data_IF_527343407636
#
_entry.id   IF_527343407636
#
_cell.length_a   1.000
_cell.length_b   1.000
_cell.length_c   1.000
_cell.angle_alpha   90.00
_cell.angle_beta   90.00
_cell.angle_gamma   90.00
#
_symmetry.space_group_name_H-M   'P 1'
#
loop_
_entity.id
_entity.type
_entity.pdbx_description
1 polymer ?
#
# COMPACT_ATOMS: atom_id res chain seq x y z
N UNK A 1 -2.22 19.35 -17.79
CA UNK A 1 -3.37 19.11 -17.63
C UNK A 1 -4.57 18.44 -18.43
N UNK A 2 -3.57 17.09 -18.71
CA UNK A 2 -4.33 15.87 -19.31
C UNK A 2 -4.64 14.79 -18.07
N UNK A 3 -4.38 14.90 -16.77
CA UNK A 3 -5.04 13.80 -15.95
C UNK A 3 -6.19 13.90 -15.14
N UNK A 4 -6.74 15.59 -15.20
CA UNK A 4 -7.79 15.70 -14.48
C UNK A 4 -9.29 15.07 -15.27
N UNK A 5 -9.48 14.70 -16.13
CA UNK A 5 -10.61 14.39 -17.05
C UNK A 5 -10.63 13.36 -17.37
N UNK A 6 -9.93 12.34 -16.43
CA UNK A 6 -10.42 10.68 -16.36
C UNK A 6 -11.27 10.94 -15.46
N UNK A 7 -11.30 11.29 -14.01
CA UNK A 7 -11.84 11.52 -13.20
C UNK A 7 -13.39 12.13 -12.77
N UNK A 8 -13.53 13.08 -13.45
CA UNK A 8 -15.04 13.18 -13.69
C UNK A 8 -16.54 12.44 -14.51
N UNK A 9 -15.90 11.30 -15.23
CA UNK A 9 -17.06 10.55 -15.68
C UNK A 9 -17.05 9.17 -15.25
N UNK A 10 -16.14 8.83 -13.88
CA UNK A 10 -16.65 8.19 -12.88
C UNK A 10 -17.77 8.03 -12.01
N UNK A 11 -17.90 9.36 -11.31
CA UNK A 11 -18.42 9.75 -10.58
C UNK A 11 -20.01 9.57 -11.10
N UNK A 12 -20.85 9.26 -12.20
CA UNK A 12 -21.92 8.72 -12.68
C UNK A 12 -22.30 7.58 -13.08
N UNK A 13 -20.90 7.01 -13.16
CA UNK A 13 -20.74 5.28 -13.23
C UNK A 13 -21.33 4.84 -11.89
N UNK A 14 -20.45 5.40 -11.03
CA UNK A 14 -20.43 4.02 -9.53
C UNK A 14 -21.48 4.06 -8.83
N UNK A 15 -22.40 5.31 -8.77
CA UNK A 15 -23.79 5.18 -8.16
C UNK A 15 -24.51 4.49 -8.88
N UNK A 16 -24.72 4.02 -10.40
CA UNK A 16 -25.74 3.25 -11.01
C UNK A 16 -24.89 1.72 -11.07
N UNK A 17 -23.66 1.41 -11.06
CA UNK A 17 -22.94 0.45 -10.96
C UNK A 17 -23.32 -0.02 -9.66
N UNK A 18 -23.44 0.68 -8.61
CA UNK A 18 -23.32 -0.46 -7.08
C UNK A 18 -24.62 -0.61 -7.04
N UNK A 19 -25.71 0.26 -7.25
CA UNK A 19 -26.99 0.10 -6.82
C UNK A 19 -27.34 -1.37 -8.00
N UNK A 20 -27.35 -1.54 -8.98
CA UNK A 20 -27.59 -2.14 -10.06
C UNK A 20 -26.54 -3.88 -9.95
N UNK A 21 -25.62 -3.51 -9.21
CA UNK A 21 -25.00 -5.56 -8.59
C UNK A 21 -25.58 -5.53 -7.51
N UNK A 22 -25.78 -4.70 -6.71
CA UNK A 22 -26.49 -4.75 -5.45
C UNK A 22 -27.83 -5.48 -5.71
N UNK A 23 -28.57 -5.39 -6.50
CA UNK A 23 -30.00 -5.89 -7.08
C UNK A 23 -29.65 -7.57 -7.74
N UNK A 24 -28.86 -7.60 -8.23
CA UNK A 24 -28.62 -8.56 -9.23
C UNK A 24 -28.28 -10.04 -8.38
N UNK A 25 -27.26 -9.30 -7.60
CA UNK A 25 -26.41 -10.27 -6.60
C UNK A 25 -27.13 -11.19 -5.39
N UNK A 26 -28.28 -10.72 -4.77
CA UNK A 26 -28.99 -11.34 -3.82
C UNK A 26 -29.64 -12.34 -4.31
N UNK A 27 -29.62 -13.40 -5.47
CA UNK A 27 -30.50 -14.36 -5.17
C UNK A 27 -29.58 -16.19 -5.62
N UNK A 28 -28.36 -15.62 -5.86
CA UNK A 28 -27.49 -16.98 -6.31
C UNK A 28 -26.13 -16.94 -6.15
N UNK A 29 -25.54 -16.09 -5.03
CA UNK A 29 -23.71 -16.36 -4.80
C UNK A 29 -23.59 -16.25 -3.18
N UNK A 30 -23.20 -17.06 -2.53
CA UNK A 30 -22.51 -16.62 -1.58
C UNK A 30 -21.38 -15.32 -1.37
N UNK A 31 -21.47 -14.95 -0.82
CA UNK A 31 -19.96 -13.80 -0.43
C UNK A 31 -18.64 -14.19 -0.53
N UNK A 32 -18.45 -15.66 -0.71
CA UNK A 32 -17.44 -16.35 -0.82
C UNK A 32 -16.72 -15.95 -2.12
N UNK A 33 -17.91 -16.31 -3.60
CA UNK A 33 -17.49 -16.14 -5.11
C UNK A 33 -17.13 -14.79 -5.59
N UNK A 34 -17.18 -13.92 -4.64
CA UNK A 34 -16.89 -12.28 -4.95
C UNK A 34 -15.53 -12.24 -4.28
N UNK A 35 -15.00 -13.06 -3.14
CA UNK A 35 -14.39 -12.35 -2.59
C UNK A 35 -12.97 -13.50 -2.70
N UNK A 36 -13.78 -14.46 -3.09
CA UNK A 36 -12.60 -16.01 -3.78
C UNK A 36 -11.27 -14.96 -4.59
N UNK A 37 -11.74 -14.33 -5.86
CA UNK A 37 -11.00 -14.26 -7.46
C UNK A 37 -9.82 -13.17 -6.50
N UNK A 38 -10.45 -12.03 -5.25
CA UNK A 38 -9.26 -11.02 -4.48
C UNK A 38 -8.46 -11.84 -3.90
N UNK A 39 -8.75 -12.74 -3.07
CA UNK A 39 -8.20 -13.23 -2.27
C UNK A 39 -7.25 -14.20 -3.05
N UNK A 40 -7.40 -14.75 -3.84
CA UNK A 40 -6.48 -15.64 -4.55
C UNK A 40 -5.17 -15.03 -5.34
N UNK A 41 -5.65 -13.75 -5.99
CA UNK A 41 -4.86 -12.98 -6.74
C UNK A 41 -4.10 -12.32 -5.88
N UNK A 42 -4.39 -12.19 -4.54
CA UNK A 42 -3.77 -11.31 -3.55
C UNK A 42 -2.43 -12.45 -3.49
N UNK A 43 -2.97 -13.71 -2.78
CA UNK A 43 -2.14 -15.04 -2.40
C UNK A 43 -1.30 -15.02 -3.80
N UNK A 44 -1.22 -15.20 -4.45
CA UNK A 44 -0.64 -15.61 -5.69
C UNK A 44 0.51 -15.10 -6.11
N UNK A 45 0.09 -12.88 -5.95
CA UNK A 45 0.87 -12.31 -5.90
C UNK A 45 2.12 -12.54 -4.49
N UNK A 46 1.48 -12.79 -3.29
CA UNK A 46 2.84 -12.28 -2.64
C UNK A 46 3.75 -14.00 -2.30
N UNK A 47 3.14 -15.22 -3.21
CA UNK A 47 4.19 -15.99 -3.38
C UNK A 47 4.97 -15.80 -4.79
N UNK A 48 4.69 -14.62 -5.70
CA UNK A 48 5.33 -14.80 -7.01
C UNK A 48 6.55 -13.44 -6.34
N UNK A 49 6.22 -12.57 -5.59
CA UNK A 49 7.17 -12.07 -4.78
C UNK A 49 8.31 -12.65 -3.84
N UNK A 50 7.65 -13.83 -3.09
CA UNK A 50 8.52 -14.37 -2.15
C UNK A 50 9.41 -15.10 -3.22
N UNK A 51 9.21 -16.07 -4.36
CA UNK A 51 9.61 -16.47 -5.19
C UNK A 51 10.64 -15.34 -5.90
N UNK A 52 10.99 -14.10 -6.35
CA UNK A 52 11.68 -13.50 -6.39
C UNK A 52 12.64 -12.63 -5.70
N UNK A 53 11.98 -12.88 -4.36
CA UNK A 53 12.60 -12.42 -3.29
C UNK A 53 13.79 -13.73 -2.66
N UNK A 54 13.42 -14.84 -3.16
CA UNK A 54 14.34 -15.94 -2.81
C UNK A 54 15.61 -15.93 -3.83
N UNK A 55 14.81 -15.73 -4.91
CA UNK A 55 15.62 -15.81 -6.46
C UNK A 55 16.84 -14.37 -6.38
N UNK A 56 16.51 -13.61 -5.65
CA UNK A 56 17.84 -12.28 -5.39
C UNK A 56 18.29 -12.81 -4.47
N UNK A 57 18.11 -13.79 -3.02
CA UNK A 57 18.82 -14.03 -2.15
C UNK A 57 19.92 -14.99 -2.52
N UNK A 58 19.73 -15.88 -4.02
CA UNK A 58 20.60 -17.33 -4.27
C UNK A 58 21.76 -16.21 -5.22
N UNK A 59 21.61 -15.03 -5.59
CA UNK A 59 22.55 -14.44 -6.32
C UNK A 59 23.75 -14.01 -5.56
N UNK A 60 25.16 -14.87 -6.30
CA UNK A 60 26.66 -14.37 -5.71
C UNK A 60 26.65 -12.43 -5.16
N UNK A 61 27.06 -12.28 -3.96
CA UNK A 61 27.53 -10.62 -3.36
C UNK A 61 28.56 -10.53 -3.98
N UNK A 62 29.05 -8.91 -4.37
CA UNK A 62 29.89 -8.56 -4.13
C UNK A 62 31.19 -9.24 -4.04
N UNK A 63 31.27 -9.68 -2.80
CA UNK A 63 32.10 -10.35 -2.17
C UNK A 63 33.04 -11.35 -2.41
N UNK A 64 31.58 -12.75 -3.26
CA UNK A 64 31.88 -13.62 -4.09
C UNK A 64 32.15 -13.68 -5.42
N UNK A 65 32.37 -12.48 -6.13
CA UNK A 65 33.46 -12.02 -7.29
C UNK A 65 34.55 -11.47 -7.19
N UNK A 66 34.90 -10.97 -5.93
CA UNK A 66 36.15 -10.49 -5.90
C UNK A 66 36.40 -9.40 -6.03
N UNK A 67 35.12 -8.72 -5.81
CA UNK A 67 35.43 -6.85 -5.35
C UNK A 67 34.33 -6.45 -3.97
N UNK A 68 35.36 -7.03 -3.19
CA UNK A 68 34.71 -7.03 -1.43
C UNK A 68 35.00 -4.80 -1.33
N UNK A 69 35.54 -3.57 -2.35
CA UNK A 69 34.58 -2.31 -2.01
C UNK A 69 33.41 -2.06 -2.59
N UNK A 70 32.81 -2.92 -3.73
CA UNK A 70 31.23 -2.60 -4.05
C UNK A 70 30.30 -2.99 -3.09
N UNK A 71 30.53 -3.90 -1.85
CA UNK A 71 30.15 -4.32 -1.03
C UNK A 71 30.25 -3.30 0.66
N UNK A 72 31.24 -2.26 0.57
CA UNK A 72 31.65 -1.63 1.31
C UNK A 72 30.80 -0.25 1.01
N UNK A 73 30.69 0.16 -0.54
CA UNK A 73 30.03 1.58 -1.07
C UNK A 73 28.65 0.79 -0.79
N UNK A 74 27.91 0.18 -0.65
CA UNK A 74 26.88 -0.57 -0.63
C UNK A 74 25.75 -0.17 0.34
N UNK A 75 26.93 -0.94 1.52
CA UNK A 75 26.61 -0.75 3.05
C UNK A 75 26.60 0.87 3.45
N UNK A 76 27.59 2.11 3.00
CA UNK A 76 27.21 3.18 3.20
C UNK A 76 26.22 3.39 2.89
N UNK A 77 25.68 2.99 1.47
CA UNK A 77 24.30 3.66 0.33
C UNK A 77 23.29 3.61 1.61
N UNK A 78 23.31 2.09 1.80
CA UNK A 78 22.06 1.34 2.50
C UNK A 78 21.94 1.93 4.01
N UNK A 79 23.21 2.30 4.90
CA UNK A 79 23.52 2.95 5.83
C UNK A 79 22.81 4.62 6.26
N UNK A 80 22.95 5.23 4.92
CA UNK A 80 22.31 6.93 4.68
C UNK A 80 20.73 6.79 4.38
N UNK A 81 20.33 5.66 3.20
CA UNK A 81 18.87 5.14 3.10
C UNK A 81 18.46 5.05 4.25
N UNK A 82 18.58 4.21 5.08
CA UNK A 82 18.06 3.99 6.39
C UNK A 82 17.80 5.55 7.04
N UNK A 83 19.01 6.05 7.11
CA UNK A 83 18.73 7.18 8.30
C UNK A 83 18.21 7.98 7.73
N UNK A 84 18.06 8.53 6.31
CA UNK A 84 17.01 9.23 5.40
C UNK A 84 15.71 9.08 5.76
N UNK A 85 14.84 7.87 5.25
CA UNK A 85 13.33 6.66 5.49
C UNK A 85 13.39 7.24 7.11
N UNK A 86 13.79 6.82 8.27
CA UNK A 86 13.85 7.70 9.65
C UNK A 86 13.32 8.87 10.09
N UNK A 87 14.04 9.84 9.08
CA UNK A 87 13.79 11.02 9.28
C UNK A 87 12.43 11.76 8.29
N UNK A 88 12.51 10.55 7.17
CA UNK A 88 10.71 11.31 6.50
C UNK A 88 9.79 10.58 6.56
N UNK A 89 10.14 9.47 7.55
CA UNK A 89 9.02 8.93 8.49
C UNK A 89 8.61 9.67 9.75
N UNK A 90 9.83 9.74 10.38
CA UNK A 90 8.89 10.61 11.21
C UNK A 90 8.15 12.03 11.21
N UNK A 91 8.43 12.43 9.87
CA UNK A 91 7.69 14.00 9.34
C UNK A 91 6.25 13.64 9.00
N UNK A 92 6.59 12.16 8.39
CA UNK A 92 5.10 12.20 7.47
C UNK A 92 3.75 11.33 8.56
N UNK A 93 5.02 10.46 10.19
CA UNK A 93 3.77 10.06 10.65
C UNK A 93 2.88 11.31 11.86
N UNK A 94 3.73 12.71 11.96
CA UNK A 94 2.91 13.88 12.01
C UNK A 94 1.99 14.13 11.19
N UNK A 95 1.96 14.27 10.00
CA UNK A 95 1.25 14.03 8.81
C UNK A 95 0.36 13.42 8.76
N UNK A 96 0.47 12.31 8.61
CA UNK A 96 -0.48 11.26 8.58
C UNK A 96 -1.51 11.12 10.10
N UNK A 97 -0.86 11.81 11.41
CA UNK A 97 -1.96 11.42 12.84
C UNK A 97 -2.92 13.11 12.11
N UNK A 98 -2.17 14.06 11.74
CA UNK A 98 -2.84 15.54 11.27
C UNK A 98 -4.07 15.16 10.79
N UNK A 99 -3.88 14.52 9.39
CA UNK A 99 -4.57 13.95 8.19
C UNK A 99 -5.60 13.34 8.75
N UNK A 100 -5.60 11.81 9.95
CA UNK A 100 -6.72 11.26 10.36
C UNK A 100 -7.72 11.78 11.05
N UNK A 101 -6.76 12.61 12.09
CA UNK A 101 -7.52 13.61 13.30
C UNK A 101 -8.82 14.40 11.86
N UNK A 102 -8.37 14.63 11.20
CA UNK A 102 -9.00 16.21 10.23
C UNK A 102 -9.92 15.44 9.39
N UNK A 103 -9.57 14.08 8.79
CA UNK A 103 -10.83 13.09 8.55
C UNK A 103 -11.76 13.08 9.43
N UNK A 104 -11.73 12.15 10.76
CA UNK A 104 -12.52 11.74 11.35
C UNK A 104 -13.27 13.33 11.79
N UNK A 105 -12.81 14.31 11.93
CA UNK A 105 -13.78 15.58 12.34
C UNK A 105 -14.61 16.34 10.93
N UNK A 106 -14.28 15.97 9.64
CA UNK A 106 -14.71 16.00 8.41
C UNK A 106 -15.50 15.16 8.78
N UNK A 107 -15.89 13.90 8.82
CA UNK A 107 -17.04 12.96 8.74
C UNK A 107 -17.81 12.94 10.12
N UNK A 108 -17.22 13.61 10.93
CA UNK A 108 -18.43 13.59 12.23
C UNK A 108 -19.01 14.90 12.15
N UNK A 109 -18.77 15.97 11.36
CA UNK A 109 -19.37 16.87 10.70
C UNK A 109 -20.21 16.93 9.66
N UNK A 110 -20.13 16.79 8.38
CA UNK A 110 -20.76 16.18 7.56
C UNK A 110 -20.85 14.44 7.45
N UNK A 111 -21.75 13.84 8.01
CA UNK A 111 -22.58 12.71 7.66
C UNK A 111 -22.37 12.25 6.55
N UNK A 112 -22.28 11.16 5.57
CA UNK A 112 -22.72 10.71 4.43
C UNK A 112 -23.90 10.28 4.45
N UNK A 113 -24.55 9.51 5.44
CA UNK A 113 -25.85 8.78 5.52
C UNK A 113 -26.16 8.95 7.14
N UNK A 114 -27.53 9.59 7.36
CA UNK A 114 -27.98 10.31 8.56
C UNK A 114 -28.55 9.30 9.37
N UNK A 115 -28.00 7.57 8.60
CA UNK A 115 -28.70 6.66 9.95
C UNK A 115 -27.65 5.70 10.59
N UNK A 116 -25.82 5.86 10.46
CA UNK A 116 -24.81 5.35 10.56
C UNK A 116 -24.04 6.80 11.86
N UNK A 117 -24.41 6.78 12.99
CA UNK A 117 -23.40 7.66 13.74
C UNK A 117 -22.23 7.61 13.62
N UNK A 118 -21.33 6.51 13.14
CA UNK A 118 -19.82 5.70 13.52
C UNK A 118 -19.09 6.06 12.24
N UNK A 119 -19.31 7.03 10.95
CA UNK A 119 -18.79 6.75 9.66
C UNK A 119 -17.47 7.34 9.83
N UNK A 120 -17.04 8.59 11.22
CA UNK A 120 -16.47 9.10 10.90
C UNK A 120 -14.85 7.87 11.93
N UNK A 121 -15.07 7.18 12.43
CA UNK A 121 -14.51 6.63 13.19
C UNK A 121 -13.90 5.11 12.33
N UNK A 122 -14.70 4.73 11.01
CA UNK A 122 -14.37 3.80 10.13
C UNK A 122 -13.27 4.44 9.51
N UNK A 123 -13.72 5.76 9.27
CA UNK A 123 -13.14 6.04 7.61
C UNK A 123 -10.96 6.78 8.52
N UNK A 124 -11.23 7.07 9.46
CA UNK A 124 -9.63 7.29 10.11
C UNK A 124 -9.09 5.67 10.37
N UNK A 125 -9.74 4.69 10.97
CA UNK A 125 -9.01 3.50 10.76
C UNK A 125 -8.76 2.68 9.59
N UNK A 126 -9.98 3.06 8.85
CA UNK A 126 -9.36 2.38 7.30
C UNK A 126 -7.96 3.35 6.63
N UNK A 127 -7.82 4.84 7.23
CA UNK A 127 -7.26 5.70 6.84
C UNK A 127 -5.79 5.06 7.17
N UNK A 128 -5.87 4.75 8.62
CA UNK A 128 -4.56 4.60 9.34
C UNK A 128 -3.94 3.18 8.91
N UNK A 129 -4.74 2.43 9.36
CA UNK A 129 -4.46 0.85 8.50
C UNK A 129 -3.74 1.04 6.81
N UNK A 130 -4.28 1.80 6.03
CA UNK A 130 -3.60 2.03 4.94
C UNK A 130 -2.86 2.80 4.92
N UNK A 131 -2.13 3.82 6.02
CA UNK A 131 -1.01 4.19 6.39
C UNK A 131 0.09 3.54 6.96
N UNK A 132 -0.47 2.21 7.58
CA UNK A 132 0.67 1.29 7.90
C UNK A 132 1.11 0.73 6.98
N UNK A 133 0.15 0.32 6.08
CA UNK A 133 0.37 -0.64 5.29
C UNK A 133 1.35 -0.18 3.96
N UNK A 134 1.03 1.11 3.68
CA UNK A 134 2.38 1.48 3.29
C UNK A 134 3.59 2.05 3.08
N UNK A 135 3.82 2.36 4.95
CA UNK A 135 4.67 2.59 5.68
C UNK A 135 5.34 1.20 5.49
N UNK A 136 5.35 0.10 5.83
CA UNK A 136 5.52 -1.11 6.03
C UNK A 136 6.08 -1.86 3.89
N UNK A 137 5.37 -1.27 3.51
CA UNK A 137 5.68 -1.66 2.11
C UNK A 137 7.17 -0.73 1.70
N UNK A 138 6.87 0.31 1.66
CA UNK A 138 8.15 1.53 1.26
C UNK A 138 9.36 0.86 1.92
N UNK A 139 9.27 0.79 3.43
CA UNK A 139 10.68 0.08 4.16
C UNK A 139 11.13 -1.30 3.86
N UNK A 140 10.14 -2.34 3.34
CA UNK A 140 10.79 -3.63 2.10
C UNK A 140 11.13 -2.94 1.02
N UNK A 141 10.46 -2.50 0.86
CA UNK A 141 10.96 -1.93 -1.02
C UNK A 141 12.48 -1.63 -1.02
N UNK A 142 12.69 -0.54 -0.18
CA UNK A 142 14.29 -0.21 0.12
C UNK A 142 15.15 -1.16 0.36
N UNK A 143 14.58 -1.86 1.60
CA UNK A 143 15.56 -2.87 1.43
C UNK A 143 16.24 -3.63 0.49
N UNK A 144 15.20 -4.20 -0.26
CA UNK A 144 14.81 -5.38 -1.43
C UNK A 144 16.01 -4.90 -2.25
N UNK A 145 15.70 -3.44 -3.01
CA UNK A 145 16.54 -2.16 -3.79
C UNK A 145 17.44 -2.69 -3.41
N UNK A 146 18.11 -1.88 -1.99
CA UNK A 146 19.63 -1.77 -1.82
C UNK A 146 20.41 -2.97 -1.77
N UNK A 147 19.73 -4.31 -1.68
CA UNK A 147 20.60 -5.38 -1.41
C UNK A 147 20.19 -6.03 -2.81
N UNK A 148 19.50 -5.72 -3.96
CA UNK A 148 19.70 -5.53 -5.10
C UNK A 148 20.90 -4.82 -6.19
N UNK A 149 21.23 -3.94 -5.56
CA UNK A 149 21.85 -3.18 -6.19
C UNK A 149 23.91 -3.83 -5.84
N UNK A 150 24.03 -4.74 -5.42
CA UNK A 150 25.08 -5.22 -4.55
C UNK A 150 25.01 -6.65 -5.66
N UNK A 151 23.98 -6.99 -6.04
CA UNK A 151 24.28 -8.27 -6.75
C UNK A 151 23.69 -8.49 -8.26
N UNK A 152 23.83 -7.42 -8.93
CA UNK A 152 23.73 -6.88 -10.32
C UNK A 152 25.07 -6.19 -10.35
#
# INVERSE_FOLDING_TARGET
>A
LKFAFAWGRLSCGACCTGAMVHSLLDQTLDPLEIAAPAALAGFLSFLFIFYLYLKLLSKPTGKDIGHPKLDQLSAQIKSGAKQFLRQEYCYLSVFVCVAALALWALFSHFPISPEQSSDGWHVALAFLTGAILSASAGWIGMVVATDGNVRT
#
